data_IF_501909002853
#
_entry.id   IF_501909002853
#
_cell.length_a   1.000
_cell.length_b   1.000
_cell.length_c   1.000
_cell.angle_alpha   90.00
_cell.angle_beta   90.00
_cell.angle_gamma   90.00
#
_symmetry.space_group_name_H-M   'P 1'
#
loop_
_entity.id
_entity.type
_entity.pdbx_description
1 polymer ?
#
# COMPACT_ATOMS: atom_id res chain seq x y z
N UNK A 1 -28.30 36.72 -12.90
CA UNK A 1 -26.51 36.09 -13.18
C UNK A 1 -26.53 36.02 -11.77
N UNK A 2 -26.21 34.66 -11.30
CA UNK A 2 -26.04 34.33 -9.72
C UNK A 2 -24.12 35.11 -9.70
N UNK A 3 -23.99 36.10 -8.40
CA UNK A 3 -23.03 36.61 -8.45
C UNK A 3 -22.18 35.83 -7.94
N UNK A 4 -21.08 34.85 -8.50
CA UNK A 4 -19.90 33.88 -7.75
C UNK A 4 -19.45 35.12 -6.59
N UNK A 5 -19.65 34.70 -5.49
CA UNK A 5 -18.95 35.89 -4.27
C UNK A 5 -17.47 35.22 -4.13
N UNK A 6 -16.50 36.18 -3.45
CA UNK A 6 -15.44 36.12 -3.95
C UNK A 6 -14.81 34.89 -2.45
N UNK A 7 -15.92 34.85 -1.39
CA UNK A 7 -16.51 33.65 -0.64
C UNK A 7 -16.01 32.30 -1.13
N UNK A 8 -16.86 31.94 -2.18
CA UNK A 8 -17.03 30.88 -2.89
C UNK A 8 -15.78 30.57 -3.37
N UNK A 9 -14.89 31.67 -4.30
CA UNK A 9 -13.68 31.41 -5.55
C UNK A 9 -12.96 30.88 -3.63
N UNK A 10 -12.42 31.55 -2.85
CA UNK A 10 -11.93 31.42 -1.71
C UNK A 10 -12.03 30.12 -1.50
N UNK A 11 -13.07 29.76 -0.86
CA UNK A 11 -13.38 28.52 -0.58
C UNK A 11 -13.36 27.00 -1.46
N UNK A 12 -13.51 27.30 -3.01
CA UNK A 12 -12.60 26.95 -4.40
C UNK A 12 -11.21 26.33 -4.67
N UNK A 13 -10.30 28.33 -4.21
CA UNK A 13 -9.08 27.66 -3.95
C UNK A 13 -8.22 26.96 -2.98
N UNK A 14 -9.10 27.29 -1.64
CA UNK A 14 -8.81 26.74 -0.71
C UNK A 14 -8.96 25.25 -0.60
N UNK A 15 -9.83 24.15 -0.92
CA UNK A 15 -9.83 23.50 -1.46
C UNK A 15 -9.02 22.61 -2.16
N UNK A 16 -8.49 23.49 -3.47
CA UNK A 16 -7.24 22.96 -4.66
C UNK A 16 -5.93 22.80 -3.41
N UNK A 17 -6.21 23.40 -2.18
CA UNK A 17 -4.40 23.83 -1.70
C UNK A 17 -4.70 22.60 -0.40
N UNK A 18 -5.55 21.95 -0.05
CA UNK A 18 -5.29 21.08 1.24
C UNK A 18 -4.60 19.54 0.32
N UNK A 19 -3.62 19.61 0.33
CA UNK A 19 -2.61 18.43 0.01
C UNK A 19 -2.85 18.06 1.16
N UNK A 20 -3.77 16.65 1.47
CA UNK A 20 -3.17 15.64 2.75
C UNK A 20 -2.31 14.89 2.57
N UNK A 21 -0.71 14.76 3.35
CA UNK A 21 -0.10 14.22 3.16
C UNK A 21 -0.54 12.53 2.11
N UNK A 22 0.16 12.24 0.88
CA UNK A 22 -0.35 10.83 0.78
C UNK A 22 0.81 9.39 0.77
N UNK A 23 0.29 8.45 1.24
CA UNK A 23 1.05 7.50 1.82
C UNK A 23 0.81 6.26 0.71
N UNK A 24 1.42 5.38 1.04
CA UNK A 24 1.90 4.24 0.18
C UNK A 24 0.88 3.46 0.97
N UNK A 25 -0.12 2.39 0.47
CA UNK A 25 -0.67 1.36 1.33
C UNK A 25 -0.03 -0.35 0.54
N UNK A 26 1.00 -0.98 1.64
CA UNK A 26 1.41 -2.18 1.25
C UNK A 26 0.91 -3.30 2.53
N UNK A 27 1.47 -4.40 2.10
CA UNK A 27 1.49 -5.55 2.45
C UNK A 27 2.67 -5.48 3.40
N UNK A 28 3.06 -6.20 4.22
CA UNK A 28 4.43 -5.94 4.91
C UNK A 28 5.69 -6.48 4.01
N UNK A 29 6.63 -6.25 4.19
CA UNK A 29 7.71 -6.19 3.43
C UNK A 29 8.35 -7.56 3.64
N UNK A 30 8.64 -8.39 1.94
CA UNK A 30 9.13 -9.64 2.28
C UNK A 30 10.92 -9.59 2.11
N UNK A 31 11.22 -10.28 2.08
CA UNK A 31 13.31 -10.66 1.19
C UNK A 31 12.83 -11.54 0.32
N UNK A 32 13.17 -11.26 -0.66
CA UNK A 32 13.03 -12.47 -2.39
C UNK A 32 14.37 -12.29 -2.72
N UNK A 33 14.41 -14.04 -2.86
CA UNK A 33 15.92 -14.02 -4.29
C UNK A 33 15.94 -12.95 -5.44
N UNK A 34 16.94 -12.29 -5.31
CA UNK A 34 17.04 -11.82 -6.70
C UNK A 34 17.20 -12.22 -7.58
N UNK A 35 17.43 -13.82 -8.10
CA UNK A 35 17.29 -14.40 -8.86
C UNK A 35 15.62 -15.19 -9.14
N UNK A 36 15.08 -14.61 -8.36
CA UNK A 36 13.59 -15.37 -8.40
C UNK A 36 12.72 -14.15 -8.91
N UNK A 37 13.04 -13.00 -8.38
CA UNK A 37 12.69 -11.32 -9.12
C UNK A 37 12.65 -11.48 -11.03
N UNK A 38 14.12 -11.87 -10.69
CA UNK A 38 14.89 -11.88 -12.56
C UNK A 38 13.71 -12.50 -13.42
N UNK A 39 13.40 -13.61 -12.60
CA UNK A 39 12.77 -14.71 -14.34
C UNK A 39 11.13 -14.93 -13.43
N UNK A 40 10.82 -13.93 -13.20
CA UNK A 40 9.29 -13.52 -13.04
C UNK A 40 8.63 -13.71 -14.02
N UNK A 41 7.62 -14.93 -14.65
CA UNK A 41 7.15 -14.80 -15.60
C UNK A 41 5.30 -14.49 -15.16
N UNK A 42 4.57 -14.70 -16.29
CA UNK A 42 3.01 -14.68 -15.88
C UNK A 42 2.67 -15.87 -15.93
N UNK A 43 1.26 -14.88 -14.33
CA UNK A 43 0.93 -16.65 -14.11
C UNK A 43 2.00 -17.45 -12.51
N UNK A 44 2.84 -16.65 -12.20
CA UNK A 44 3.82 -17.16 -11.14
C UNK A 44 3.00 -16.96 -9.89
N UNK A 45 3.14 -17.65 -9.28
CA UNK A 45 2.62 -17.62 -7.76
C UNK A 45 4.03 -17.20 -7.13
N UNK A 46 3.77 -16.16 -5.99
CA UNK A 46 4.36 -15.80 -4.69
C UNK A 46 3.86 -16.12 -3.57
N UNK A 47 4.25 -17.23 -3.06
CA UNK A 47 3.54 -17.38 -1.68
C UNK A 47 4.71 -16.06 -0.73
N UNK A 48 3.63 -15.27 0.28
CA UNK A 48 4.30 -14.34 0.70
C UNK A 48 4.66 -14.96 2.36
N UNK A 49 4.15 -15.81 3.03
CA UNK A 49 3.96 -16.54 4.36
C UNK A 49 3.16 -16.01 5.11
N UNK A 50 2.08 -15.00 4.44
CA UNK A 50 0.91 -14.10 5.37
C UNK A 50 -0.33 -15.41 5.29
N UNK A 51 -0.55 -15.42 6.86
CA UNK A 51 -1.73 -16.38 6.84
C UNK A 51 -2.61 -15.36 7.47
N UNK A 52 -2.37 -13.87 7.45
CA UNK A 52 -3.89 -12.68 7.42
C UNK A 52 -3.12 -11.28 6.89
N UNK A 53 -4.37 -10.83 6.56
CA UNK A 53 -4.10 -9.42 5.94
C UNK A 53 -3.64 -8.58 7.01
N UNK A 54 -2.21 -7.99 6.82
CA UNK A 54 -1.77 -7.16 7.56
C UNK A 54 -1.35 -6.19 6.54
N UNK A 55 -1.50 -4.75 6.60
CA UNK A 55 -1.22 -3.72 5.91
C UNK A 55 -0.13 -2.53 6.99
N UNK A 56 0.66 -2.07 6.31
CA UNK A 56 1.49 -0.99 6.15
C UNK A 56 0.66 0.65 5.23
N UNK A 57 1.01 1.56 6.15
CA UNK A 57 1.31 2.49 5.51
C UNK A 57 2.71 2.63 5.44
N UNK A 58 3.23 3.81 4.48
CA UNK A 58 4.85 4.04 4.06
C UNK A 58 4.38 5.47 3.35
N UNK A 59 5.79 6.29 3.72
CA UNK A 59 5.96 7.22 3.12
C UNK A 59 7.74 7.13 2.51
N UNK A 60 7.52 6.83 1.08
CA UNK A 60 9.02 6.83 0.34
C UNK A 60 9.49 5.10 0.96
N UNK A 61 10.77 5.39 1.88
CA UNK A 61 10.94 4.29 2.43
C UNK A 61 10.63 4.03 3.89
N UNK A 62 10.01 5.49 4.60
CA UNK A 62 9.78 5.32 5.85
C UNK A 62 8.64 4.05 5.85
N UNK A 63 8.41 3.46 6.96
CA UNK A 63 6.95 3.09 7.31
C UNK A 63 6.56 3.90 8.74
N UNK A 64 5.22 4.52 8.31
CA UNK A 64 4.81 5.07 9.08
C UNK A 64 3.65 4.52 10.20
N UNK A 65 3.09 3.46 9.89
CA UNK A 65 1.61 3.12 10.79
C UNK A 65 1.35 1.63 10.11
N UNK A 66 0.96 0.77 11.28
CA UNK A 66 0.54 -0.45 10.96
C UNK A 66 -1.27 -0.18 10.50
N UNK A 67 -1.59 -0.81 9.83
CA UNK A 67 -2.92 -1.07 9.82
C UNK A 67 -3.70 -2.08 9.49
N UNK A 68 -4.54 -2.78 10.21
CA UNK A 68 -5.64 -3.91 10.38
C UNK A 68 -6.66 -3.55 9.90
N UNK A 69 -7.15 -4.24 9.29
CA UNK A 69 -8.95 -4.56 8.35
C UNK A 69 -9.64 -4.57 9.79
N UNK A 70 -10.93 -3.53 9.91
CA UNK A 70 -11.61 -4.17 11.23
C UNK A 70 -13.10 -4.00 10.71
N UNK A 71 -14.35 -5.17 11.08
CA UNK A 71 -15.23 -5.02 10.91
C UNK A 71 -16.12 -3.48 11.63
N UNK A 72 -16.81 -2.99 10.19
CA UNK A 72 -17.47 -1.73 10.29
C UNK A 72 -18.87 -1.74 9.68
N UNK A 73 -19.90 -2.33 10.83
CA UNK A 73 -21.36 -2.60 10.52
C UNK A 73 -21.20 -3.89 9.15
N UNK A 74 -21.33 -3.34 8.18
CA UNK A 74 -21.57 -3.88 6.74
C UNK A 74 -20.17 -4.05 6.29
N UNK A 75 -19.10 -3.81 6.36
CA UNK A 75 -18.04 -3.37 5.55
C UNK A 75 -17.00 -3.70 6.44
N UNK A 76 -15.20 -3.89 5.91
CA UNK A 76 -13.88 -3.50 6.84
C UNK A 76 -13.45 -2.43 6.58
N UNK A 77 -13.23 -1.41 7.83
CA UNK A 77 -12.73 0.00 7.82
C UNK A 77 -10.98 -0.53 8.01
N UNK A 78 -9.96 -0.42 7.27
CA UNK A 78 -8.56 -0.17 7.48
C UNK A 78 -8.54 0.88 8.59
N UNK A 79 -8.20 0.40 9.97
CA UNK A 79 -7.77 1.39 11.01
C UNK A 79 -6.12 1.18 11.13
N UNK A 80 -5.75 2.66 11.69
CA UNK A 80 -4.62 2.55 12.31
C UNK A 80 -4.33 2.15 13.62
N UNK A 81 -3.66 0.39 13.86
CA UNK A 81 -3.51 -0.07 14.78
C UNK A 81 -1.79 0.55 15.70
N UNK A 82 -1.32 0.74 15.48
CA UNK A 82 0.16 1.24 15.67
C UNK A 82 0.73 2.46 14.72
N UNK A 83 1.53 3.15 15.37
CA UNK A 83 1.98 4.34 14.75
C UNK A 83 3.72 3.85 14.73
N UNK A 84 4.42 3.55 13.31
CA UNK A 84 5.70 3.43 13.69
C UNK A 84 6.57 4.55 12.97
N UNK A 85 7.80 4.48 13.27
CA UNK A 85 8.59 5.33 12.57
C UNK A 85 9.71 4.86 12.04
N UNK A 86 10.08 3.69 11.40
CA UNK A 86 11.19 3.02 10.86
C UNK A 86 11.19 3.56 9.47
N UNK A 87 12.48 3.33 8.76
CA UNK A 87 13.27 3.68 7.70
C UNK A 87 13.34 2.17 7.32
N UNK A 88 13.16 1.74 5.94
CA UNK A 88 13.64 0.52 5.08
C UNK A 88 15.23 0.43 5.22
N UNK A 89 16.08 -0.53 6.18
CA UNK A 89 17.13 -0.75 5.85
C UNK A 89 17.10 -1.18 4.36
N UNK A 90 17.82 -1.47 3.67
CA UNK A 90 17.98 -2.55 2.63
C UNK A 90 19.13 -2.95 3.21
N UNK A 91 18.95 -4.63 2.48
CA UNK A 91 19.65 -5.73 3.17
C UNK A 91 20.83 -4.72 2.21
N UNK A 92 22.15 -5.02 2.23
CA UNK A 92 23.61 -5.30 1.85
C UNK A 92 23.45 -6.11 1.31
N UNK A 93 22.50 -7.27 0.65
CA UNK A 93 22.67 -8.43 0.08
C UNK A 93 22.65 -8.42 -1.64
N UNK A 94 23.72 -9.15 -2.11
CA UNK A 94 23.24 -9.45 -3.61
C UNK A 94 22.27 -10.23 -4.04
N UNK A 95 22.25 -11.25 -2.82
CA UNK A 95 21.21 -12.37 -2.91
C UNK A 95 19.98 -12.29 -2.94
N UNK A 96 19.32 -11.41 -1.82
CA UNK A 96 18.09 -11.18 -1.70
C UNK A 96 17.88 -9.72 -1.51
N UNK A 97 16.71 -9.09 -2.48
CA UNK A 97 16.04 -7.87 -1.78
C UNK A 97 14.74 -7.79 -1.55
N UNK A 98 14.65 -6.92 -1.09
CA UNK A 98 13.05 -6.19 -0.53
C UNK A 98 12.28 -5.70 -1.42
N UNK A 99 11.32 -6.57 -1.08
CA UNK A 99 10.17 -6.54 -2.12
C UNK A 99 8.95 -5.71 -1.54
N UNK A 100 8.62 -4.80 -2.30
CA UNK A 100 7.48 -3.91 -1.71
C UNK A 100 6.03 -4.53 -2.36
N UNK A 101 4.83 -4.80 -2.04
CA UNK A 101 3.86 -5.42 -2.57
C UNK A 101 2.83 -4.24 -2.39
N UNK A 102 2.66 -3.17 -3.19
CA UNK A 102 2.01 -1.87 -2.98
C UNK A 102 0.38 -1.86 -3.64
N UNK A 103 -0.79 -2.02 -2.98
CA UNK A 103 -2.39 -1.67 -3.34
C UNK A 103 -2.36 -0.46 -3.79
N UNK A 104 -1.49 0.64 -3.78
CA UNK A 104 -1.69 2.17 -4.23
C UNK A 104 -1.58 3.05 -3.28
N UNK A 105 -1.72 4.41 -3.35
CA UNK A 105 -1.82 5.38 -2.67
C UNK A 105 -3.11 5.61 -1.62
N UNK A 106 -2.67 6.55 -0.46
CA UNK A 106 -4.21 6.68 0.14
C UNK A 106 -4.04 7.84 0.81
N UNK A 107 -4.65 8.86 0.89
CA UNK A 107 -4.84 10.13 1.68
C UNK A 107 -5.28 10.12 3.09
N UNK A 108 -4.34 10.53 4.08
CA UNK A 108 -4.47 10.72 5.23
C UNK A 108 -4.37 12.69 5.91
N UNK A 109 -5.22 13.50 6.60
CA UNK A 109 -4.80 14.18 7.72
C UNK A 109 -3.72 14.07 9.07
N UNK A 110 -3.95 13.07 9.24
CA UNK A 110 -3.06 12.42 10.63
C UNK A 110 -3.20 11.33 10.56
N UNK A 111 -1.59 10.74 11.29
CA UNK A 111 -1.87 9.49 11.42
C UNK A 111 -1.75 8.98 12.99
N UNK A 112 -2.97 8.69 13.30
CA UNK A 112 -3.70 8.78 14.83
C UNK A 112 -4.02 7.51 15.36
N UNK A 113 -4.00 6.49 16.17
CA UNK A 113 -4.02 5.53 16.92
C UNK A 113 -5.86 5.50 16.35
N UNK A 114 -6.57 4.26 16.23
CA UNK A 114 -8.08 4.00 15.94
C UNK A 114 -8.51 5.24 14.70
N UNK A 115 -7.61 5.74 14.09
CA UNK A 115 -8.66 6.73 13.29
C UNK A 115 -8.30 5.34 11.98
N UNK A 116 -9.49 5.80 11.10
CA UNK A 116 -10.10 4.88 9.59
C UNK A 116 -9.18 5.95 8.54
N UNK A 117 -8.80 5.27 7.27
CA UNK A 117 -8.18 5.71 6.47
C UNK A 117 -9.24 5.34 5.23
N UNK A 118 -9.20 6.01 4.40
CA UNK A 118 -10.18 5.53 2.92
C UNK A 118 -9.62 5.32 2.30
N UNK A 119 -10.12 3.85 2.13
CA UNK A 119 -9.42 2.73 0.81
C UNK A 119 -10.71 2.58 0.10
N UNK A 120 -11.71 3.48 -0.29
CA UNK A 120 -12.66 2.96 -1.38
C UNK A 120 -12.66 3.11 -2.48
N UNK A 121 -11.36 3.81 -3.16
CA UNK A 121 -10.70 4.14 -4.58
C UNK A 121 -9.64 2.97 -5.17
N UNK A 122 -9.08 1.84 -3.85
CA UNK A 122 -8.10 0.98 -4.23
C UNK A 122 -9.06 -0.50 -3.87
N UNK A 123 -8.55 -0.89 -5.08
CA UNK A 123 -8.50 -2.42 -5.51
C UNK A 123 -7.99 -3.08 -4.71
N UNK A 124 -8.25 -3.75 -3.60
CA UNK A 124 -7.26 -4.57 -3.08
C UNK A 124 -7.17 -5.96 -3.10
N UNK A 125 -7.68 -6.22 -4.58
CA UNK A 125 -7.23 -7.32 -5.02
C UNK A 125 -6.27 -7.36 -6.09
N UNK A 126 -5.78 -6.25 -6.85
CA UNK A 126 -4.95 -5.80 -7.37
C UNK A 126 -3.54 -5.13 -6.62
N UNK A 127 -2.47 -5.80 -6.93
CA UNK A 127 -1.20 -5.39 -6.29
C UNK A 127 0.09 -5.23 -7.02
N UNK A 128 1.00 -4.04 -6.87
CA UNK A 128 2.28 -3.39 -7.46
C UNK A 128 3.09 -3.90 -7.13
N UNK A 129 4.77 -4.83 -7.74
CA UNK A 129 5.71 -5.39 -7.03
C UNK A 129 6.71 -4.56 -7.30
N UNK A 130 7.47 -3.78 -6.65
CA UNK A 130 8.15 -2.90 -6.78
C UNK A 130 9.89 -3.10 -5.91
N UNK A 131 10.59 -3.13 -6.29
CA UNK A 131 12.47 -3.70 -6.01
C UNK A 131 12.87 -2.66 -6.36
N UNK A 132 13.62 -1.87 -5.51
CA UNK A 132 14.65 -1.12 -5.15
C UNK A 132 14.28 0.44 -6.13
N UNK A 133 12.98 0.66 -5.49
CA UNK A 133 11.98 2.11 -5.97
C UNK A 133 11.39 1.75 -7.71
N UNK A 134 11.48 0.79 -8.14
CA UNK A 134 11.16 0.01 -9.54
C UNK A 134 10.21 -0.65 -9.05
N UNK A 135 9.14 -0.48 -9.95
CA UNK A 135 7.67 -1.49 -10.59
C UNK A 135 8.86 -2.58 -11.50
N UNK A 136 8.27 -3.93 -10.69
CA UNK A 136 9.05 -5.29 -11.77
C UNK A 136 8.17 -5.87 -12.17
N UNK A 137 6.86 -6.04 -11.45
CA UNK A 137 5.24 -6.90 -11.73
C UNK A 137 3.94 -6.29 -11.47
N UNK A 138 3.19 -6.84 -11.93
CA UNK A 138 1.41 -6.02 -11.54
C UNK A 138 1.09 -7.85 -11.29
N UNK A 139 0.41 -8.29 -10.16
CA UNK A 139 -0.28 -9.43 -9.30
C UNK A 139 -1.57 -9.18 -9.06
N UNK A 140 -1.98 -10.31 -8.74
CA UNK A 140 -3.61 -10.18 -7.89
C UNK A 140 -2.95 -10.69 -6.47
N UNK A 141 -3.91 -10.40 -5.06
CA UNK A 141 -4.03 -11.44 -4.03
C UNK A 141 -4.84 -12.61 -4.51
N UNK A 142 -4.12 -14.07 -4.55
CA UNK A 142 -4.61 -15.22 -4.07
C UNK A 142 -4.36 -16.11 -2.96
N UNK A 143 -5.34 -16.36 -2.19
CA UNK A 143 -5.64 -17.68 -1.27
C UNK A 143 -4.94 -19.02 -1.86
N UNK A 144 -3.68 -19.30 -1.44
CA UNK A 144 -2.75 -20.83 -1.38
C UNK A 144 -2.63 -21.80 -0.45
N UNK A 145 -3.32 -22.69 0.10
CA UNK A 145 -3.00 -23.28 1.60
C UNK A 145 -3.38 -22.39 2.77
N UNK A 146 -3.90 -21.24 2.56
CA UNK A 146 -4.49 -20.77 3.82
C UNK A 146 -3.77 -19.85 4.02
N UNK A 147 -2.54 -19.39 2.92
CA UNK A 147 -1.89 -18.12 3.13
C UNK A 147 -2.31 -17.51 1.91
N UNK A 148 -1.73 -15.97 2.31
CA UNK A 148 -2.01 -15.04 1.21
C UNK A 148 -0.82 -15.17 -0.19
N UNK A 149 -0.78 -15.16 -1.07
CA UNK A 149 -0.08 -15.36 -2.12
C UNK A 149 -0.37 -14.23 -3.62
N UNK A 150 0.74 -14.32 -3.85
CA UNK A 150 0.60 -13.17 -5.40
C UNK A 150 0.63 -13.59 -6.61
N UNK A 151 -0.61 -13.98 -7.29
CA UNK A 151 -0.45 -14.39 -8.44
C UNK A 151 -0.42 -13.43 -9.60
N UNK A 152 1.30 -13.55 -10.00
CA UNK A 152 1.61 -12.08 -11.30
C UNK A 152 0.89 -12.38 -12.36
N UNK A 153 0.35 -10.98 -12.81
CA UNK A 153 -0.70 -10.67 -13.84
C UNK A 153 0.32 -10.29 -15.28
N UNK A 154 1.24 -9.51 -14.78
CA UNK A 154 2.07 -8.74 -15.61
C UNK A 154 3.72 -8.49 -14.86
N UNK A 155 4.88 -8.75 -16.06
CA UNK A 155 6.22 -8.99 -15.70
C UNK A 155 6.50 -7.30 -16.31
N UNK A 156 7.47 -6.59 -16.16
CA UNK A 156 7.45 -5.50 -16.60
C UNK A 156 9.54 -5.24 -17.44
#
# INVERSE_FOLDING_TARGET
MKHETQALRLAKMMQKHITYPTYDLNLPLVMVRSSKLKNLSLNDILLTGFDRLELLLMNGETICAKIRLKPMHNTYGPEIVHIVEDTIKQPDSKKYKMLKISFGTVQSKALEIGSTIDITHLDLEKVTLVSEGKMIAEGSLVNVDEEIAIQIKKVN
#
